data_IF_584831176614
#
_entry.id   IF_584831176614
#
_cell.length_a   1.000
_cell.length_b   1.000
_cell.length_c   1.000
_cell.angle_alpha   90.00
_cell.angle_beta   90.00
_cell.angle_gamma   90.00
#
_symmetry.space_group_name_H-M   'P 1'
#
loop_
_entity.id
_entity.type
_entity.pdbx_description
1 polymer ?
#
# COMPACT_ATOMS: atom_id res chain seq x y z
N UNK A 1 41.34 -12.39 -28.60
CA UNK A 1 40.78 -11.78 -28.00
C UNK A 1 40.07 -12.41 -26.16
N UNK A 2 40.74 -11.80 -25.28
CA UNK A 2 39.72 -12.04 -24.15
C UNK A 2 38.52 -11.94 -23.83
N UNK A 3 37.63 -13.06 -23.92
CA UNK A 3 36.22 -12.43 -23.80
C UNK A 3 36.09 -12.92 -21.91
N UNK A 4 35.13 -10.87 -21.63
CA UNK A 4 35.15 -10.51 -20.39
C UNK A 4 33.59 -11.01 -20.02
N UNK A 5 33.94 -12.08 -19.72
CA UNK A 5 32.20 -12.19 -19.57
C UNK A 5 32.03 -12.07 -17.62
N UNK A 6 32.90 -11.50 -17.24
CA UNK A 6 32.74 -10.35 -15.81
C UNK A 6 32.03 -9.19 -15.61
N UNK A 7 31.65 -8.67 -16.48
CA UNK A 7 31.21 -7.47 -17.03
C UNK A 7 29.38 -7.41 -16.97
N UNK A 8 28.93 -8.21 -17.87
CA UNK A 8 27.76 -8.75 -18.38
C UNK A 8 26.60 -8.98 -17.08
N UNK A 9 27.17 -9.58 -15.82
CA UNK A 9 26.94 -10.39 -15.09
C UNK A 9 26.85 -9.22 -13.98
N UNK A 10 27.33 -8.55 -13.42
CA UNK A 10 27.60 -7.15 -12.55
C UNK A 10 26.45 -6.50 -13.03
N UNK A 11 26.43 -6.04 -14.33
CA UNK A 11 25.49 -4.95 -14.95
C UNK A 11 24.02 -5.87 -14.52
N UNK A 12 23.74 -7.11 -15.27
CA UNK A 12 22.71 -7.63 -14.80
C UNK A 12 21.87 -7.74 -13.48
N UNK A 13 22.93 -8.32 -12.72
CA UNK A 13 22.88 -7.73 -11.12
C UNK A 13 22.06 -6.67 -10.80
N UNK A 14 22.67 -5.75 -10.91
CA UNK A 14 22.48 -4.14 -10.69
C UNK A 14 20.61 -3.71 -11.06
N UNK A 15 20.51 -4.08 -12.62
CA UNK A 15 19.34 -3.71 -13.35
C UNK A 15 18.12 -4.24 -12.25
N UNK A 16 18.56 -5.20 -12.19
CA UNK A 16 17.55 -6.29 -11.87
C UNK A 16 17.27 -6.13 -9.92
N UNK A 17 18.32 -5.62 -8.88
CA UNK A 17 18.23 -5.04 -7.82
C UNK A 17 17.46 -3.61 -7.88
N UNK A 18 17.73 -2.63 -9.06
CA UNK A 18 17.17 -1.18 -9.02
C UNK A 18 15.37 -1.74 -9.67
N UNK A 19 15.13 -2.30 -10.32
CA UNK A 19 13.93 -2.55 -10.65
C UNK A 19 12.71 -2.92 -9.58
N UNK A 20 13.58 -4.17 -8.98
CA UNK A 20 12.84 -4.38 -7.10
C UNK A 20 13.25 -3.37 -6.49
N UNK A 21 13.92 -2.70 -6.41
CA UNK A 21 13.86 -1.40 -5.19
C UNK A 21 12.62 -0.49 -5.54
N UNK A 22 12.48 -0.41 -6.66
CA UNK A 22 11.71 0.65 -7.10
C UNK A 22 10.13 0.38 -6.88
N UNK A 23 10.03 -0.74 -7.36
CA UNK A 23 9.15 -1.61 -6.74
C UNK A 23 8.81 -1.80 -5.32
N UNK A 24 9.40 -2.65 -4.59
CA UNK A 24 9.43 -2.32 -3.21
C UNK A 24 9.17 -1.08 -2.43
N UNK A 25 10.16 0.26 -3.04
CA UNK A 25 9.34 1.69 -2.61
C UNK A 25 7.86 1.86 -2.90
N UNK A 26 7.53 2.01 -4.16
CA UNK A 26 6.33 2.02 -4.61
C UNK A 26 5.20 1.71 -3.76
N UNK A 27 5.23 0.29 -3.21
CA UNK A 27 4.65 -1.03 -2.33
C UNK A 27 4.01 0.24 -0.79
N UNK A 28 5.79 0.06 -0.43
CA UNK A 28 6.27 0.30 1.02
C UNK A 28 5.16 2.23 1.03
N UNK A 29 5.32 2.86 0.03
CA UNK A 29 4.51 4.48 0.34
C UNK A 29 3.18 3.78 0.19
N UNK A 30 2.47 3.10 -0.40
CA UNK A 30 1.33 3.10 -0.36
C UNK A 30 0.64 2.15 0.87
N UNK A 31 1.23 1.17 1.62
CA UNK A 31 0.92 1.04 2.58
C UNK A 31 1.30 1.98 3.70
N UNK A 32 1.97 2.76 3.55
CA UNK A 32 2.13 3.67 4.27
C UNK A 32 1.19 4.48 5.00
N UNK A 33 0.84 4.85 3.97
CA UNK A 33 -0.40 6.08 3.35
C UNK A 33 -1.70 5.05 3.97
N UNK A 34 -2.04 4.47 3.75
CA UNK A 34 -3.28 2.84 4.11
C UNK A 34 -3.29 3.20 5.22
N UNK A 35 -2.29 2.68 6.24
CA UNK A 35 -1.69 2.81 7.94
C UNK A 35 -2.07 4.17 8.22
N UNK A 36 -1.61 5.32 7.49
CA UNK A 36 -1.87 6.52 7.98
C UNK A 36 -3.40 7.14 7.84
N UNK A 37 -3.88 7.15 6.60
CA UNK A 37 -5.21 7.12 6.58
C UNK A 37 -5.97 6.68 7.60
N UNK A 38 -6.19 5.27 7.63
CA UNK A 38 -6.53 4.40 9.22
C UNK A 38 -6.07 5.04 10.63
N UNK A 39 -5.02 5.34 10.75
CA UNK A 39 -4.73 6.21 12.18
C UNK A 39 -5.24 6.97 12.00
N UNK A 40 -5.57 8.09 11.04
CA UNK A 40 -6.30 9.71 11.55
C UNK A 40 -7.86 9.19 11.60
N UNK A 41 -8.44 8.45 10.88
CA UNK A 41 -9.58 7.70 11.08
C UNK A 41 -9.93 7.73 12.50
N UNK A 42 -9.11 6.37 12.63
CA UNK A 42 -9.25 5.43 14.53
C UNK A 42 -9.22 7.40 15.20
N UNK A 43 -8.51 8.05 15.36
CA UNK A 43 -7.90 8.83 16.18
C UNK A 43 -9.42 10.17 16.31
N UNK A 44 -9.86 10.32 15.10
CA UNK A 44 -11.12 10.89 14.90
C UNK A 44 -12.19 10.38 15.71
N UNK A 45 -12.84 8.68 15.48
CA UNK A 45 -13.56 8.01 15.97
C UNK A 45 -13.25 7.93 17.20
N UNK A 46 -12.29 7.79 17.87
CA UNK A 46 -11.74 7.45 18.91
C UNK A 46 -11.88 8.81 20.04
N UNK A 47 -11.77 9.89 19.59
CA UNK A 47 -12.01 11.42 20.18
C UNK A 47 -13.79 11.15 20.25
N UNK A 48 -14.50 10.71 20.04
CA UNK A 48 -15.91 11.22 19.94
C UNK A 48 -16.76 10.35 20.59
N UNK A 49 -17.03 9.57 21.38
CA UNK A 49 -17.55 8.48 22.18
C UNK A 49 -18.94 8.27 21.30
N UNK A 50 -19.72 9.48 20.91
CA UNK A 50 -20.87 9.10 20.31
C UNK A 50 -21.14 8.80 18.93
N UNK A 51 -19.84 9.22 18.02
CA UNK A 51 -19.80 7.88 17.06
C UNK A 51 -19.62 6.43 17.45
N UNK A 52 -18.53 6.11 18.70
CA UNK A 52 -18.62 4.61 18.42
C UNK A 52 -20.13 3.83 19.18
N UNK A 53 -20.83 4.37 19.79
CA UNK A 53 -22.07 4.11 20.36
C UNK A 53 -23.04 4.05 19.03
N UNK A 54 -22.77 5.28 17.79
CA UNK A 54 -23.54 5.24 16.58
C UNK A 54 -23.09 3.51 15.73
N UNK A 55 -21.69 3.89 15.93
CA UNK A 55 -21.05 2.41 15.43
C UNK A 55 -21.88 1.16 15.72
N UNK A 56 -22.31 0.70 16.83
CA UNK A 56 -22.63 -0.27 17.75
C UNK A 56 -23.73 -0.72 17.34
N UNK A 57 -24.81 0.51 17.60
CA UNK A 57 -26.22 0.52 17.04
C UNK A 57 -26.57 0.16 15.44
N UNK A 58 -25.34 0.54 14.70
CA UNK A 58 -25.60 0.08 13.32
C UNK A 58 -24.75 -0.82 12.81
N UNK A 59 -25.15 -2.33 12.89
CA UNK A 59 -24.46 -2.87 12.00
C UNK A 59 -23.97 -3.62 10.62
N UNK A 60 -24.74 -2.46 9.87
CA UNK A 60 -24.31 -2.27 8.55
C UNK A 60 -23.72 -1.28 8.44
N UNK A 61 -23.30 -0.15 9.43
CA UNK A 61 -22.00 0.69 9.18
C UNK A 61 -20.43 -0.08 9.61
N UNK A 62 -20.52 -1.25 10.26
CA UNK A 62 -19.48 -2.61 10.76
C UNK A 62 -19.21 -3.04 8.90
N UNK A 63 -20.44 -3.61 8.49
CA UNK A 63 -19.89 -3.94 7.35
C UNK A 63 -19.28 -3.66 6.17
N UNK A 64 -20.14 -2.16 6.57
CA UNK A 64 -19.61 -1.08 5.24
C UNK A 64 -18.09 -0.88 5.65
N UNK A 65 -17.39 -0.16 6.76
CA UNK A 65 -16.33 -0.30 7.47
C UNK A 65 -14.95 -1.07 6.81
N UNK A 66 -15.57 -2.51 6.71
CA UNK A 66 -14.80 -3.93 6.82
C UNK A 66 -14.83 -3.52 4.82
N UNK A 67 -16.16 -3.55 4.18
CA UNK A 67 -15.82 -3.43 3.21
C UNK A 67 -15.07 -1.97 2.33
N UNK A 68 -14.78 -1.02 3.15
CA UNK A 68 -14.53 0.17 2.36
C UNK A 68 -13.36 -0.18 2.86
N UNK A 69 -12.24 -0.94 3.73
CA UNK A 69 -10.93 -1.06 4.36
C UNK A 69 -10.31 -1.96 2.56
N UNK A 70 -11.17 -3.08 2.40
CA UNK A 70 -10.87 -4.05 1.24
C UNK A 70 -10.98 -2.87 -0.11
N UNK A 71 -11.97 -2.09 -0.26
CA UNK A 71 -11.87 -1.22 -1.28
C UNK A 71 -10.86 -0.24 -1.22
N UNK A 72 -10.53 -0.17 -0.12
CA UNK A 72 -9.06 0.75 -0.18
C UNK A 72 -8.31 0.04 -1.02
N UNK A 73 -7.76 -1.19 -0.20
CA UNK A 73 -6.80 -1.88 -0.72
C UNK A 73 -6.41 -2.20 -2.34
N UNK A 74 -7.91 -2.94 -2.88
CA UNK A 74 -7.70 -3.27 -3.97
C UNK A 74 -8.03 -1.73 -4.87
N UNK A 75 -8.54 -0.93 -4.39
CA UNK A 75 -8.53 0.74 -5.29
C UNK A 75 -6.87 0.95 -5.33
N UNK A 76 -6.32 1.32 -4.10
CA UNK A 76 -4.42 1.43 -4.39
C UNK A 76 -3.98 0.17 -5.31
N UNK A 77 -4.16 -0.88 -5.14
CA UNK A 77 -3.79 -1.78 -5.99
C UNK A 77 -3.87 -1.68 -7.73
N UNK A 78 -4.87 -1.42 -7.80
CA UNK A 78 -5.30 -0.67 -9.21
C UNK A 78 -4.32 0.68 -9.27
N UNK A 79 -4.19 1.41 -8.51
CA UNK A 79 -3.85 2.57 -8.71
C UNK A 79 -2.21 2.56 -9.08
N UNK A 80 -1.61 1.29 -8.53
CA UNK A 80 -0.37 1.14 -9.05
C UNK A 80 0.04 0.61 -9.89
N UNK A 81 -1.23 0.30 -10.55
CA UNK A 81 -0.98 -0.77 -11.84
C UNK A 81 -0.92 0.33 -12.80
N UNK A 82 -1.06 1.73 -12.71
CA UNK A 82 -0.74 3.12 -13.64
C UNK A 82 0.80 3.54 -13.27
N UNK A 83 1.74 2.75 -12.82
CA UNK A 83 3.35 3.22 -13.21
C UNK A 83 3.82 2.59 -14.39
N UNK A 84 4.32 2.85 -15.37
CA UNK A 84 4.82 2.45 -16.52
C UNK A 84 6.15 2.10 -15.96
N UNK A 85 6.69 0.97 -16.65
CA UNK A 85 8.28 0.72 -16.21
C UNK A 85 9.17 1.77 -16.64
#
# INVERSE_FOLDING_TARGET
MPINYGYDIAKTGERAQEGLSEFFRGVFTWMTMGLAITGLVSYLVASDKSVALYLYSHILIFYLLIGLQLAAVLGLSFGINRLPA
#
